data_IF_532099899589
#
_entry.id   IF_532099899589
#
_cell.length_a   1.000
_cell.length_b   1.000
_cell.length_c   1.000
_cell.angle_alpha   90.00
_cell.angle_beta   90.00
_cell.angle_gamma   90.00
#
_symmetry.space_group_name_H-M   'P 1'
#
loop_
_entity.id
_entity.type
_entity.pdbx_description
1 polymer ?
#
# COMPACT_ATOMS: atom_id res chain seq x y z
N UNK A 1 10.30 13.02 3.12
CA UNK A 1 11.55 12.41 2.05
C UNK A 1 10.32 11.91 1.07
N UNK A 2 10.77 11.81 -0.42
CA UNK A 2 10.08 11.16 -1.13
C UNK A 2 10.06 9.93 -1.24
N UNK A 3 8.87 9.41 -0.76
CA UNK A 3 8.65 8.06 -1.03
C UNK A 3 8.37 7.23 -2.37
N UNK A 4 9.06 6.68 -2.93
CA UNK A 4 8.96 5.78 -4.50
C UNK A 4 9.04 4.66 -4.57
N UNK A 5 7.60 3.61 -4.93
CA UNK A 5 7.38 2.27 -4.58
C UNK A 5 8.07 2.47 -6.55
N UNK A 6 8.80 1.39 -6.79
CA UNK A 6 9.51 0.56 -8.42
C UNK A 6 8.56 -0.28 -8.78
N UNK A 7 7.92 -0.43 -9.31
CA UNK A 7 7.13 -1.78 -10.01
C UNK A 7 8.60 -2.80 -10.34
N UNK A 8 8.38 -4.10 -10.12
CA UNK A 8 9.46 -5.07 -10.27
C UNK A 8 9.76 -4.80 -11.84
N UNK A 9 8.71 -4.44 -12.94
CA UNK A 9 9.22 -4.19 -14.38
C UNK A 9 10.11 -2.83 -14.69
N UNK A 10 10.12 -1.91 -13.64
CA UNK A 10 10.98 -0.92 -13.70
C UNK A 10 12.56 -1.06 -13.23
N UNK A 11 11.80 -1.84 -11.99
CA UNK A 11 13.43 -2.10 -11.48
C UNK A 11 14.56 -3.11 -12.08
N UNK A 12 14.09 -4.11 -12.69
CA UNK A 12 14.47 -5.13 -13.52
C UNK A 12 15.27 -4.73 -14.81
N UNK A 13 14.52 -3.19 -15.58
CA UNK A 13 14.78 -2.53 -16.19
C UNK A 13 15.63 -1.43 -16.13
N UNK A 14 16.26 -0.89 -15.11
CA UNK A 14 17.24 0.05 -14.36
C UNK A 14 18.75 -0.05 -15.26
N UNK A 15 19.10 -1.34 -15.51
CA UNK A 15 20.16 -1.44 -16.12
C UNK A 15 19.90 -1.33 -17.89
N UNK A 16 19.08 -1.08 -18.06
CA UNK A 16 18.75 -0.83 -19.65
C UNK A 16 19.63 0.13 -20.22
N UNK A 17 20.23 0.64 -21.60
CA UNK A 17 20.55 2.04 -22.03
C UNK A 17 19.28 2.48 -22.49
N UNK A 18 17.90 2.37 -21.96
CA UNK A 18 16.92 3.04 -22.38
C UNK A 18 17.62 4.86 -21.49
N UNK A 19 17.58 5.83 -22.24
CA UNK A 19 17.68 7.32 -22.03
C UNK A 19 17.24 7.61 -20.62
N UNK A 20 15.63 7.32 -20.54
CA UNK A 20 14.56 7.73 -19.30
C UNK A 20 15.17 6.96 -17.95
N UNK A 21 15.10 5.42 -18.29
CA UNK A 21 15.69 4.48 -17.43
C UNK A 21 16.93 4.68 -16.90
N UNK A 22 18.11 5.19 -17.57
CA UNK A 22 19.34 5.88 -17.24
C UNK A 22 19.42 7.12 -16.54
N UNK A 23 18.31 7.99 -16.70
CA UNK A 23 17.82 9.11 -15.91
C UNK A 23 17.71 8.66 -15.06
N UNK A 24 16.25 7.81 -14.83
CA UNK A 24 16.28 7.31 -13.29
C UNK A 24 17.40 6.86 -12.31
N UNK A 25 17.94 6.19 -12.74
CA UNK A 25 19.31 5.04 -12.27
C UNK A 25 20.08 6.32 -11.73
N UNK A 26 20.50 7.43 -12.60
CA UNK A 26 21.27 8.48 -12.46
C UNK A 26 20.72 8.76 -10.97
N UNK A 27 19.96 9.80 -11.28
CA UNK A 27 18.39 10.49 -10.27
C UNK A 27 18.32 9.51 -9.11
N UNK A 28 18.82 8.56 -8.82
CA UNK A 28 18.30 7.67 -7.77
C UNK A 28 19.49 7.78 -7.21
N UNK A 29 20.76 7.57 -7.74
CA UNK A 29 21.97 7.66 -7.36
C UNK A 29 22.25 9.03 -6.48
N UNK A 30 21.97 10.15 -6.76
CA UNK A 30 22.66 11.50 -6.75
C UNK A 30 21.48 12.01 -5.80
N UNK A 31 19.86 11.31 -5.33
CA UNK A 31 18.57 12.04 -4.68
C UNK A 31 19.08 10.56 -3.94
N UNK A 32 19.74 9.65 -3.22
CA UNK A 32 19.52 8.79 -2.13
C UNK A 32 19.34 9.01 -1.07
N UNK A 33 20.36 10.27 -0.23
CA UNK A 33 20.05 10.72 0.76
C UNK A 33 18.42 11.41 0.96
N UNK A 34 18.08 11.64 -0.06
CA UNK A 34 16.29 12.33 -0.39
C UNK A 34 15.15 11.45 -0.73
N UNK A 35 15.36 10.13 -0.78
CA UNK A 35 14.35 9.46 -1.88
C UNK A 35 14.23 7.77 -0.78
N UNK A 36 13.40 7.55 -0.02
CA UNK A 36 12.93 6.05 -0.01
C UNK A 36 12.94 5.39 -0.72
N UNK A 37 13.17 4.24 -1.34
CA UNK A 37 12.55 3.02 -2.32
C UNK A 37 12.48 2.10 -1.94
N UNK A 38 11.26 1.76 -1.32
CA UNK A 38 10.68 0.50 -0.33
C UNK A 38 10.63 -1.04 -1.51
N UNK A 39 10.87 -1.95 -0.92
CA UNK A 39 10.39 -3.15 -1.81
C UNK A 39 9.36 -4.16 -0.72
N UNK A 40 8.50 -4.72 -1.51
CA UNK A 40 7.70 -5.59 -0.68
C UNK A 40 7.10 -7.42 -1.09
N UNK A 41 6.49 -8.18 -0.72
CA UNK A 41 6.19 -9.13 -1.43
C UNK A 41 6.34 -9.55 -2.84
N UNK A 42 6.23 -8.26 -3.34
CA UNK A 42 5.49 -8.68 -4.98
C UNK A 42 6.85 -8.79 -6.07
N UNK A 43 7.70 -7.85 -5.57
CA UNK A 43 8.77 -7.83 -5.72
C UNK A 43 9.43 -9.25 -5.70
N UNK A 44 9.43 -9.95 -4.56
CA UNK A 44 9.97 -11.45 -4.32
C UNK A 44 9.59 -12.44 -4.86
N UNK A 45 7.87 -12.06 -4.99
CA UNK A 45 7.25 -12.78 -6.28
C UNK A 45 7.26 -12.96 -7.46
N UNK A 46 7.72 -11.85 -8.10
CA UNK A 46 8.37 -11.89 -9.34
C UNK A 46 9.68 -12.40 -9.72
N UNK A 47 10.60 -12.23 -8.43
CA UNK A 47 11.98 -12.95 -8.65
C UNK A 47 11.84 -13.84 -8.79
N UNK A 48 10.83 -14.58 -7.87
CA UNK A 48 10.92 -16.00 -7.92
C UNK A 48 10.00 -16.32 -9.21
N UNK A 49 9.05 -16.09 -9.58
CA UNK A 49 8.50 -16.05 -11.32
C UNK A 49 9.56 -16.07 -11.88
N UNK A 50 10.39 -15.59 -11.87
CA UNK A 50 11.54 -14.79 -12.87
C UNK A 50 12.27 -16.11 -12.83
N UNK A 51 12.96 -16.59 -11.97
CA UNK A 51 13.86 -17.37 -11.74
C UNK A 51 13.65 -19.19 -12.16
N UNK A 52 12.25 -18.91 -12.54
CA UNK A 52 11.79 -20.28 -13.03
C UNK A 52 12.07 -20.43 -14.48
N UNK A 53 12.81 -19.38 -14.74
CA UNK A 53 12.95 -18.78 -16.57
C UNK A 53 14.49 -18.82 -16.78
N UNK A 54 14.53 -18.31 -15.85
CA UNK A 54 16.34 -18.34 -15.69
C UNK A 54 16.98 -18.60 -13.95
N UNK A 55 17.89 -20.01 -14.20
CA UNK A 55 18.54 -20.68 -13.33
C UNK A 55 19.49 -19.62 -12.86
N UNK A 56 19.89 -19.33 -11.22
CA UNK A 56 20.71 -19.23 -11.06
C UNK A 56 21.15 -17.67 -10.81
N UNK A 57 20.29 -16.69 -11.35
CA UNK A 57 20.15 -15.46 -10.91
C UNK A 57 19.42 -14.84 -9.68
N UNK A 58 18.82 -15.19 -8.97
CA UNK A 58 18.16 -15.13 -8.12
C UNK A 58 18.75 -14.15 -7.06
N UNK A 59 20.10 -14.50 -6.60
CA UNK A 59 20.85 -14.03 -5.53
C UNK A 59 21.40 -12.05 -6.20
N UNK A 60 21.69 -12.76 -7.80
CA UNK A 60 22.05 -11.50 -7.37
C UNK A 60 21.04 -10.20 -7.74
N UNK A 61 19.93 -10.78 -8.35
CA UNK A 61 18.69 -9.80 -8.34
C UNK A 61 18.29 -9.42 -6.95
N UNK A 62 18.16 -10.07 -5.91
CA UNK A 62 17.98 -9.65 -4.82
C UNK A 62 18.82 -8.64 -3.74
N UNK A 63 20.50 -9.23 -4.27
CA UNK A 63 21.19 -8.22 -3.90
C UNK A 63 20.94 -6.72 -4.06
N UNK A 64 20.77 -6.82 -5.71
CA UNK A 64 20.69 -5.51 -6.31
C UNK A 64 19.30 -4.86 -6.28
N UNK A 65 18.05 -5.51 -5.25
CA UNK A 65 16.98 -5.18 -4.52
C UNK A 65 17.02 -4.57 -3.46
N UNK A 66 17.88 -5.25 -2.54
CA UNK A 66 19.03 -4.42 -1.02
C UNK A 66 19.51 -3.57 -1.49
N UNK A 67 20.33 -3.18 -2.89
CA UNK A 67 21.47 -2.07 -2.66
C UNK A 67 20.33 -0.77 -2.74
N UNK A 68 19.10 -0.71 -4.09
CA UNK A 68 18.15 -0.18 -4.64
C UNK A 68 17.32 0.19 -3.25
N UNK A 69 16.83 -0.27 -2.56
CA UNK A 69 15.80 -0.39 -1.17
C UNK A 69 16.48 -0.20 -0.10
N UNK A 70 17.55 -0.17 0.41
CA UNK A 70 18.41 -0.04 1.28
C UNK A 70 17.89 -0.80 2.75
N UNK A 71 17.37 -1.75 2.01
CA UNK A 71 16.70 -2.97 2.78
C UNK A 71 14.99 -2.56 3.51
N UNK A 72 14.44 -1.55 3.31
CA UNK A 72 13.22 -0.99 3.46
C UNK A 72 12.28 -1.76 2.62
N UNK A 73 11.33 -3.07 3.67
CA UNK A 73 10.68 -3.85 3.39
C UNK A 73 9.22 -3.23 3.66
N UNK A 74 8.12 -3.10 2.86
CA UNK A 74 7.05 -3.11 3.14
C UNK A 74 6.07 -4.95 3.23
N UNK A 75 5.25 -5.14 4.61
CA UNK A 75 5.03 -6.51 4.68
C UNK A 75 3.70 -6.26 5.10
N UNK A 76 2.63 -6.60 5.23
CA UNK A 76 1.01 -6.54 5.49
C UNK A 76 0.53 -7.26 6.45
N UNK A 77 0.77 -6.95 7.62
CA UNK A 77 0.32 -6.96 8.66
C UNK A 77 -1.11 -7.32 8.67
N UNK A 78 -1.63 -9.03 9.16
CA UNK A 78 -2.67 -9.63 9.27
C UNK A 78 -3.51 -9.44 10.46
N UNK A 79 -2.44 -9.39 11.39
CA UNK A 79 -3.40 -8.89 12.95
C UNK A 79 -3.32 -7.54 13.21
N UNK A 80 -2.58 -6.91 12.85
CA UNK A 80 -2.30 -5.73 12.95
C UNK A 80 -3.25 -4.76 11.67
N UNK A 81 -3.58 -5.30 10.88
CA UNK A 81 -4.62 -5.18 9.50
C UNK A 81 -4.48 -3.81 9.07
N UNK A 82 -2.47 -3.94 9.07
CA UNK A 82 -2.04 -2.84 8.23
C UNK A 82 -1.01 -3.21 7.54
N UNK A 83 0.06 -1.82 6.71
CA UNK A 83 0.70 -2.76 5.86
C UNK A 83 1.98 -1.74 6.97
N UNK A 84 2.95 -2.53 7.48
CA UNK A 84 3.91 -2.33 8.38
C UNK A 84 5.80 -1.87 7.87
N UNK A 85 6.33 -1.39 8.23
CA UNK A 85 7.94 -0.43 7.70
C UNK A 85 8.94 -1.94 8.53
N UNK A 86 9.30 -2.68 7.98
CA UNK A 86 10.49 -3.60 8.43
C UNK A 86 12.23 -3.28 7.38
N UNK A 87 13.04 -3.29 8.22
CA UNK A 87 14.29 -3.54 7.61
C UNK A 87 15.39 -4.51 7.39
N UNK A 88 14.57 -5.91 6.13
CA UNK A 88 14.97 -6.97 5.97
C UNK A 88 15.67 -7.27 4.80
N UNK A 89 16.82 -8.27 4.64
CA UNK A 89 17.72 -8.12 3.62
C UNK A 89 16.35 -9.12 2.60
N UNK A 90 16.42 -8.33 1.45
CA UNK A 90 15.28 -9.30 0.18
C UNK A 90 15.71 -10.65 0.51
N UNK A 91 16.89 -11.41 0.48
CA UNK A 91 17.61 -12.98 0.90
C UNK A 91 16.36 -13.83 1.85
N UNK A 92 16.47 -12.08 2.98
CA UNK A 92 15.61 -13.12 4.11
C UNK A 92 13.94 -13.38 4.25
N UNK A 93 13.56 -12.37 3.58
CA UNK A 93 12.10 -12.24 2.96
C UNK A 93 11.57 -13.37 2.06
N UNK A 94 13.09 -13.02 1.14
CA UNK A 94 12.25 -14.19 -0.30
C UNK A 94 12.55 -15.66 0.58
N UNK A 95 12.97 -16.08 1.48
CA UNK A 95 12.41 -17.70 1.98
C UNK A 95 10.88 -17.86 2.40
N UNK A 96 10.36 -16.71 2.88
CA UNK A 96 8.61 -16.55 3.24
C UNK A 96 8.05 -16.54 2.62
N UNK A 97 8.60 -16.09 1.59
CA UNK A 97 7.50 -16.08 0.03
C UNK A 97 6.87 -17.18 -0.35
N UNK A 98 5.36 -17.31 -0.39
CA UNK A 98 4.96 -18.51 -1.19
C UNK A 98 5.11 -18.41 -2.31
N UNK A 99 4.58 -19.71 -2.97
CA UNK A 99 4.57 -19.19 -5.07
C UNK A 99 3.26 -19.12 -5.24
N UNK A 100 2.05 -19.36 -4.59
CA UNK A 100 0.89 -18.91 -5.22
C UNK A 100 0.30 -18.29 -3.96
N UNK A 101 -0.67 -17.17 -4.36
CA UNK A 101 -1.44 -16.63 -3.28
C UNK A 101 -2.71 -17.40 -2.85
N UNK A 102 -3.04 -18.02 -3.90
CA UNK A 102 -4.02 -19.16 -3.27
C UNK A 102 -3.70 -20.51 -3.08
N UNK A 103 -2.07 -20.92 -2.70
CA UNK A 103 -2.51 -22.02 -2.01
C UNK A 103 -2.92 -22.03 -0.52
N UNK A 104 -2.90 -21.33 0.19
CA UNK A 104 -3.49 -21.31 1.34
C UNK A 104 -5.23 -20.91 1.08
N UNK A 105 -5.73 -21.25 -0.32
CA UNK A 105 -6.96 -21.53 -0.10
C UNK A 105 -7.23 -23.18 0.14
N UNK A 106 -6.19 -23.70 0.24
CA UNK A 106 -6.61 -25.30 0.29
C UNK A 106 -6.75 -25.45 1.91
N UNK A 107 -8.47 -25.48 2.10
CA UNK A 107 -8.31 -25.68 3.67
C UNK A 107 -8.42 -27.42 4.40
N UNK A 108 -7.85 -27.76 3.70
CA UNK A 108 -7.02 -29.13 4.13
C UNK A 108 -5.60 -28.89 4.57
N UNK A 109 -5.13 -28.45 3.71
CA UNK A 109 -3.49 -28.18 3.93
C UNK A 109 -3.50 -27.12 5.49
N UNK A 110 -4.19 -26.36 5.26
CA UNK A 110 -4.50 -25.04 6.90
C UNK A 110 -4.60 -26.52 7.53
N UNK A 111 -5.61 -27.25 7.84
CA UNK A 111 -5.87 -28.61 8.82
C UNK A 111 -4.71 -28.93 9.21
N UNK A 112 -3.97 -29.66 8.51
CA UNK A 112 -2.72 -30.19 8.63
C UNK A 112 -1.89 -29.76 9.06
N UNK A 113 -1.43 -28.53 8.60
CA UNK A 113 -0.66 -27.40 9.19
C UNK A 113 -0.78 -27.87 10.66
N UNK A 114 -1.81 -27.56 11.14
CA UNK A 114 -2.68 -27.57 12.66
C UNK A 114 -2.28 -28.58 13.49
N UNK A 115 -2.52 -29.72 12.72
CA UNK A 115 -2.16 -30.89 13.16
C UNK A 115 -0.35 -31.44 13.40
N UNK A 116 0.35 -30.54 12.63
CA UNK A 116 1.79 -30.56 12.60
C UNK A 116 2.60 -29.69 13.69
N UNK A 117 1.55 -28.68 14.15
CA UNK A 117 2.12 -27.91 15.59
C UNK A 117 1.44 -28.12 16.66
N UNK A 118 0.58 -29.54 16.57
CA UNK A 118 -0.51 -29.65 18.04
C UNK A 118 -0.40 -31.47 18.09
N UNK A 119 0.12 -31.98 19.18
CA UNK A 119 0.12 -33.63 19.90
C UNK A 119 -1.33 -33.78 19.73
N UNK A 120 -2.80 -32.98 19.87
CA UNK A 120 -3.79 -32.79 20.34
C UNK A 120 -4.85 -33.19 18.60
N UNK A 121 -3.86 -33.45 17.51
CA UNK A 121 -4.56 -33.42 16.51
C UNK A 121 -5.60 -32.83 16.44
N UNK A 122 -5.71 -31.72 15.98
CA UNK A 122 -7.10 -30.47 16.50
C UNK A 122 -7.58 -30.77 14.71
N UNK A 123 -7.14 -30.23 14.14
CA UNK A 123 -7.41 -30.41 12.56
C UNK A 123 -7.86 -31.74 12.15
N UNK A 124 -7.69 -33.18 12.49
CA UNK A 124 -8.22 -33.99 12.45
C UNK A 124 -9.84 -34.03 13.02
N UNK A 125 -9.49 -33.53 14.28
CA UNK A 125 -11.13 -33.72 14.72
C UNK A 125 -12.13 -32.14 14.46
N UNK A 126 -11.43 -31.49 13.60
CA UNK A 126 -12.12 -30.29 12.53
C UNK A 126 -12.62 -31.14 11.81
N UNK A 127 -11.67 -31.74 10.92
CA UNK A 127 -12.10 -32.59 9.86
C UNK A 127 -13.14 -33.36 9.67
N UNK A 128 -13.05 -34.33 10.76
CA UNK A 128 -13.47 -35.38 11.17
C UNK A 128 -15.42 -35.27 11.95
N UNK A 129 -15.54 -34.16 12.43
CA UNK A 129 -16.70 -33.34 12.84
C UNK A 129 -17.68 -32.38 11.64
N UNK A 130 -16.77 -31.94 10.51
CA UNK A 130 -17.13 -31.45 9.53
C UNK A 130 -17.39 -32.74 8.26
N UNK A 131 -16.75 -33.76 8.10
CA UNK A 131 -17.39 -34.58 7.63
C UNK A 131 -18.41 -35.81 7.79
N UNK A 132 -18.97 -35.33 9.14
CA UNK A 132 -19.77 -36.10 10.14
C UNK A 132 -21.49 -35.14 9.55
N UNK A 133 -21.17 -33.80 9.15
CA UNK A 133 -22.14 -33.05 8.68
C UNK A 133 -22.89 -33.29 7.72
N UNK A 134 -24.20 -33.37 7.27
CA UNK A 134 -24.52 -33.43 6.09
C UNK A 134 -24.58 -32.14 5.29
N UNK A 135 -24.17 -32.39 3.87
CA UNK A 135 -24.68 -30.95 3.30
C UNK A 135 -25.72 -30.18 3.38
N UNK A 136 -26.11 -29.18 3.83
CA UNK A 136 -27.25 -28.08 3.80
C UNK A 136 -27.92 -28.27 2.29
N UNK A 137 -27.26 -28.79 0.89
CA UNK A 137 -27.95 -28.17 -0.33
C UNK A 137 -27.78 -29.66 -0.72
N UNK A 138 -27.15 -30.89 -0.01
CA UNK A 138 -27.52 -32.43 -1.07
C UNK A 138 -28.80 -32.67 -1.58
N UNK A 139 -28.37 -32.64 -2.43
CA UNK A 139 -29.76 -33.34 -4.10
C UNK A 139 -31.12 -31.81 -3.85
N UNK A 140 -30.35 -30.40 -3.67
CA UNK A 140 -31.07 -29.81 -3.97
C UNK A 140 -30.99 -29.07 -5.13
N UNK A 141 -31.58 -28.54 -5.82
CA UNK A 141 -31.33 -27.28 -7.55
C UNK A 141 -31.75 -26.36 -6.57
N UNK A 142 -29.67 -26.06 -6.89
CA UNK A 142 -29.29 -24.64 -6.79
C UNK A 142 -29.76 -23.77 -7.99
N UNK A 143 -30.42 -22.59 -7.78
CA UNK A 143 -30.63 -21.53 -8.63
C UNK A 143 -28.93 -20.85 -8.92
N UNK A 144 -28.68 -20.92 -9.92
CA UNK A 144 -27.57 -20.28 -10.70
C UNK A 144 -28.16 -19.63 -11.86
N UNK A 145 -27.61 -18.57 -12.30
CA UNK A 145 -27.51 -18.30 -13.65
C UNK A 145 -27.43 -19.15 -14.95
N UNK A 146 -28.15 -18.95 -15.85
CA UNK A 146 -28.60 -19.77 -17.37
C UNK A 146 -26.84 -19.83 -17.63
N UNK A 147 -26.30 -19.92 -16.94
CA UNK A 147 -24.42 -20.51 -17.65
C UNK A 147 -23.62 -21.78 -17.57
N UNK A 148 -22.95 -22.65 -18.16
CA UNK A 148 -22.70 -23.98 -18.00
C UNK A 148 -21.43 -23.65 -16.67
N UNK A 149 -20.70 -22.65 -16.82
CA UNK A 149 -19.68 -22.48 -15.81
C UNK A 149 -20.69 -22.50 -14.13
N UNK A 150 -21.29 -22.03 -13.86
CA UNK A 150 -22.49 -21.62 -12.62
C UNK A 150 -22.96 -23.19 -12.37
N UNK A 151 -23.96 -23.97 -13.46
CA UNK A 151 -23.93 -24.54 -13.52
C UNK A 151 -23.32 -26.04 -13.10
N UNK A 152 -22.24 -25.89 -13.26
CA UNK A 152 -21.48 -27.24 -12.76
C UNK A 152 -20.89 -26.76 -11.58
N UNK A 153 -20.23 -25.56 -11.11
CA UNK A 153 -20.46 -25.21 -9.50
C UNK A 153 -21.65 -25.56 -9.01
N UNK A 154 -23.11 -25.14 -9.33
CA UNK A 154 -24.15 -25.66 -8.30
C UNK A 154 -24.37 -26.67 -8.49
N UNK A 155 -23.82 -27.81 -9.45
CA UNK A 155 -24.08 -29.54 -9.69
C UNK A 155 -22.93 -30.07 -8.74
N UNK A 156 -22.07 -29.55 -8.56
CA UNK A 156 -20.81 -30.08 -7.29
C UNK A 156 -21.27 -29.73 -5.97
N UNK A 157 -21.59 -28.60 -5.58
CA UNK A 157 -22.61 -28.02 -4.32
C UNK A 157 -23.64 -29.02 -4.05
N UNK A 158 -24.77 -29.63 -4.85
CA UNK A 158 -25.74 -30.23 -4.55
C UNK A 158 -25.20 -31.77 -4.76
N UNK A 159 -23.81 -32.18 -4.79
CA UNK A 159 -23.52 -33.48 -5.07
C UNK A 159 -22.76 -33.97 -3.98
N UNK A 160 -22.01 -33.05 -3.19
CA UNK A 160 -21.17 -33.14 -2.03
C UNK A 160 -21.75 -33.21 -1.25
N UNK A 161 -21.32 -34.63 -0.59
CA UNK A 161 -22.10 -35.66 0.48
C UNK A 161 -22.29 -34.96 1.95
N UNK A 162 -21.15 -34.32 2.15
CA UNK A 162 -21.01 -33.98 3.80
C UNK A 162 -20.43 -32.53 3.80
N UNK A 163 -20.68 -31.24 4.99
CA UNK A 163 -19.82 -29.84 4.98
C UNK A 163 -18.50 -30.16 4.92
N UNK A 164 -17.64 -30.99 5.12
CA UNK A 164 -16.53 -30.64 4.21
C UNK A 164 -16.34 -30.66 2.94
N UNK A 165 -16.75 -31.88 2.51
CA UNK A 165 -16.81 -31.67 0.77
C UNK A 165 -16.96 -30.59 -0.06
N UNK A 166 -18.63 -29.81 0.76
CA UNK A 166 -18.99 -28.98 0.40
C UNK A 166 -17.99 -27.61 0.31
N UNK A 167 -17.34 -27.44 1.28
CA UNK A 167 -15.95 -26.76 1.85
C UNK A 167 -15.22 -26.69 0.39
N UNK A 168 -14.74 -27.91 0.28
CA UNK A 168 -13.86 -28.33 -1.12
C UNK A 168 -14.24 -28.29 -2.07
N UNK A 169 -15.38 -28.48 -2.57
CA UNK A 169 -15.80 -28.11 -3.49
C UNK A 169 -15.66 -26.69 -4.11
N UNK A 170 -16.38 -25.62 -2.71
CA UNK A 170 -15.95 -24.52 -2.90
C UNK A 170 -14.23 -24.12 -3.18
N UNK A 171 -13.20 -24.37 -2.40
CA UNK A 171 -12.22 -24.07 -2.18
C UNK A 171 -11.47 -24.53 -3.86
N UNK A 172 -12.00 -25.50 -4.10
CA UNK A 172 -11.48 -26.06 -5.25
C UNK A 172 -12.62 -25.40 -6.39
N UNK A 173 -13.46 -24.87 -6.91
CA UNK A 173 -13.74 -23.92 -7.69
C UNK A 173 -13.09 -22.56 -7.90
N UNK A 174 -12.79 -21.69 -6.48
CA UNK A 174 -12.38 -20.55 -6.17
C UNK A 174 -11.03 -20.76 -6.68
N UNK A 175 -10.19 -21.90 -6.52
CA UNK A 175 -8.95 -21.60 -6.73
C UNK A 175 -8.09 -22.21 -8.32
N UNK A 176 -9.75 -23.19 -8.78
CA UNK A 176 -9.55 -23.23 -10.15
C UNK A 176 -9.84 -21.85 -11.31
N UNK A 177 -11.07 -21.21 -10.63
CA UNK A 177 -11.46 -20.10 -11.24
C UNK A 177 -10.51 -18.63 -11.07
N UNK A 178 -9.38 -18.86 -10.67
CA UNK A 178 -8.26 -18.04 -10.61
C UNK A 178 -6.86 -18.18 -11.03
N UNK A 179 -6.85 -19.77 -11.35
CA UNK A 179 -5.52 -20.21 -11.79
C UNK A 179 -5.34 -21.17 -13.04
N UNK A 180 -6.97 -21.64 -13.52
CA UNK A 180 -7.37 -22.08 -14.92
C UNK A 180 -6.93 -21.16 -16.00
N UNK A 181 -6.32 -20.95 -16.81
CA UNK A 181 -6.88 -19.85 -18.09
C UNK A 181 -8.14 -19.88 -18.76
N UNK A 182 -8.48 -20.70 -18.41
CA UNK A 182 -9.89 -20.88 -19.51
C UNK A 182 -11.07 -20.92 -18.56
N UNK A 183 -10.94 -21.53 -17.33
CA UNK A 183 -12.10 -20.97 -16.19
C UNK A 183 -12.06 -19.26 -16.19
N UNK A 184 -11.00 -18.85 -15.82
CA UNK A 184 -10.88 -17.64 -15.50
C UNK A 184 -11.62 -16.87 -16.68
N UNK A 185 -11.57 -16.93 -17.84
CA UNK A 185 -12.07 -16.38 -18.91
C UNK A 185 -13.50 -17.23 -18.95
N UNK A 186 -13.92 -18.09 -19.07
CA UNK A 186 -15.10 -18.03 -18.95
C UNK A 186 -16.34 -17.62 -17.69
N UNK A 187 -15.77 -17.50 -16.83
CA UNK A 187 -16.33 -17.14 -15.53
C UNK A 187 -16.67 -15.47 -15.70
N UNK A 188 -15.23 -15.35 -16.29
CA UNK A 188 -15.41 -13.43 -16.89
C UNK A 188 -15.99 -12.96 -18.10
N UNK A 189 -16.22 -14.02 -19.22
CA UNK A 189 -16.92 -13.71 -20.21
C UNK A 189 -18.41 -13.62 -19.70
N UNK A 190 -18.98 -15.00 -18.80
CA UNK A 190 -19.73 -15.03 -18.32
C UNK A 190 -21.04 -13.88 -17.53
N UNK A 191 -19.80 -13.52 -16.49
CA UNK A 191 -20.48 -12.04 -15.67
C UNK A 191 -20.80 -10.64 -16.28
N UNK A 192 -19.79 -10.61 -17.60
CA UNK A 192 -19.51 -9.61 -18.32
C UNK A 192 -21.00 -9.37 -19.48
N UNK A 193 -21.49 -10.51 -19.79
CA UNK A 193 -22.46 -10.74 -20.69
C UNK A 193 -24.24 -10.57 -19.22
N UNK A 194 -23.92 -11.08 -18.31
CA UNK A 194 -24.87 -10.96 -17.76
C UNK A 194 -25.31 -9.41 -17.01
N UNK A 195 -24.03 -8.67 -17.01
CA UNK A 195 -23.88 -7.44 -16.47
C UNK A 195 -24.02 -6.56 -17.81
N UNK A 196 -23.91 -6.97 -19.35
CA UNK A 196 -24.17 -6.47 -20.32
C UNK A 196 -23.00 -5.56 -20.59
N UNK A 197 -21.64 -5.45 -19.74
CA UNK A 197 -20.30 -4.79 -19.60
C UNK A 197 -19.64 -4.74 -21.45
N UNK A 198 -19.54 -4.13 -21.73
CA UNK A 198 -18.68 -4.38 -23.40
C UNK A 198 -17.31 -3.71 -22.74
N UNK A 199 -15.95 -4.30 -22.64
CA UNK A 199 -14.72 -4.20 -22.41
C UNK A 199 -13.72 -2.75 -23.14
N UNK A 200 -14.48 -2.58 -24.49
CA UNK A 200 -13.57 -1.62 -25.90
C UNK A 200 -14.58 0.23 -24.51
N UNK A 201 -15.87 -0.26 -24.46
CA UNK A 201 -16.72 0.90 -24.10
C UNK A 201 -15.89 1.47 -22.58
N UNK A 202 -15.70 0.54 -21.67
CA UNK A 202 -14.77 1.01 -20.38
C UNK A 202 -13.66 1.35 -20.22
N UNK A 203 -12.86 0.81 -21.17
CA UNK A 203 -11.29 0.84 -21.40
C UNK A 203 -11.20 2.72 -22.16
N UNK A 204 -12.59 3.37 -22.39
CA UNK A 204 -12.42 4.35 -23.00
C UNK A 204 -12.82 5.58 -22.25
N UNK A 205 -13.74 5.19 -21.16
CA UNK A 205 -14.19 6.12 -19.93
C UNK A 205 -13.28 6.86 -19.13
N UNK A 206 -13.24 7.65 -18.77
CA UNK A 206 -12.54 7.86 -17.32
C UNK A 206 -12.76 7.71 -16.27
N UNK A 207 -14.05 7.42 -16.53
CA UNK A 207 -14.90 6.49 -14.82
C UNK A 207 -15.42 5.39 -14.94
N UNK A 208 -14.60 4.51 -15.26
CA UNK A 208 -14.88 2.86 -15.14
C UNK A 208 -15.46 2.08 -14.33
N UNK A 209 -15.14 2.65 -12.88
CA UNK A 209 -15.81 1.98 -11.76
C UNK A 209 -17.38 2.11 -11.91
N UNK A 210 -17.72 3.75 -11.98
CA UNK A 210 -19.08 4.41 -12.25
C UNK A 210 -19.93 3.75 -13.12
N UNK A 211 -18.82 4.25 -13.79
CA UNK A 211 -20.16 2.75 -15.44
C UNK A 211 -20.54 1.32 -15.07
N UNK A 212 -19.57 0.87 -14.53
CA UNK A 212 -19.59 -0.78 -13.79
C UNK A 212 -21.03 -0.47 -13.07
N UNK A 213 -20.78 0.34 -11.96
CA UNK A 213 -22.00 0.14 -10.97
C UNK A 213 -23.61 0.74 -11.52
N UNK A 214 -23.11 1.81 -12.69
CA UNK A 214 -24.67 2.29 -13.21
C UNK A 214 -25.12 0.85 -14.12
N UNK A 215 -24.70 -0.21 -14.76
CA UNK A 215 -25.25 -1.07 -15.48
C UNK A 215 -25.66 -2.12 -14.20
N UNK A 216 -25.14 -2.16 -12.69
CA UNK A 216 -25.28 -3.11 -11.87
C UNK A 216 -26.81 -2.33 -11.24
N UNK A 217 -26.81 -0.99 -11.65
CA UNK A 217 -28.18 -0.47 -10.87
C UNK A 217 -28.92 -0.56 -11.42
N UNK A 218 -29.02 -0.68 -13.00
CA UNK A 218 -29.85 -0.61 -14.66
C UNK A 218 -30.17 -2.17 -13.93
N UNK A 219 -29.21 -2.88 -13.69
CA UNK A 219 -29.63 -4.59 -14.09
C UNK A 219 -30.88 -5.08 -12.47
N UNK A 220 -30.50 -4.94 -11.09
CA UNK A 220 -31.07 -5.23 -10.23
C UNK A 220 -32.13 -4.34 -9.83
N UNK A 221 -32.51 -3.30 -10.82
CA UNK A 221 -33.76 -2.41 -10.58
C UNK A 221 -33.79 -1.56 -9.25
N UNK A 222 -32.24 -1.29 -8.38
CA UNK A 222 -32.11 -0.87 -7.14
C UNK A 222 -31.77 0.50 -8.21
N UNK A 223 -32.04 1.50 -7.32
CA UNK A 223 -31.89 3.44 -7.61
C UNK A 223 -30.28 3.43 -6.94
N UNK A 224 -30.48 2.58 -5.64
CA UNK A 224 -29.13 3.43 -5.11
C UNK A 224 -28.03 1.77 -4.84
N UNK A 225 -27.28 1.87 -5.77
CA UNK A 225 -26.29 0.89 -5.80
C UNK A 225 -24.89 1.32 -6.09
N UNK A 226 -24.00 1.31 -4.80
CA UNK A 226 -22.60 1.59 -5.14
C UNK A 226 -21.95 0.52 -4.36
N UNK A 227 -20.57 0.09 -4.90
CA UNK A 227 -19.09 -0.57 -4.76
C UNK A 227 -18.82 -0.37 -3.03
N UNK A 228 -18.67 1.07 -2.49
CA UNK A 228 -18.54 0.98 -1.50
C UNK A 228 -19.46 0.72 -0.41
N UNK A 229 -20.72 0.70 -0.56
CA UNK A 229 -21.99 0.54 0.18
C UNK A 229 -22.12 -1.15 0.48
N UNK A 230 -21.79 -1.58 -0.55
CA UNK A 230 -21.54 -3.25 -0.71
C UNK A 230 -20.64 -3.54 0.37
N UNK A 231 -19.27 -3.07 0.45
CA UNK A 231 -18.09 -3.42 1.09
C UNK A 231 -18.38 -2.75 2.59
N UNK A 232 -19.07 -1.87 2.77
CA UNK A 232 -18.96 -1.19 4.01
C UNK A 232 -19.89 -2.13 4.50
N UNK A 233 -21.09 -2.49 4.31
CA UNK A 233 -22.18 -3.70 4.59
C UNK A 233 -21.46 -4.67 4.84
N UNK A 234 -20.53 -5.53 4.10
CA UNK A 234 -20.19 -6.97 4.13
C UNK A 234 -19.05 -6.73 5.55
N UNK A 235 -17.95 -5.39 5.63
CA UNK A 235 -17.45 -4.85 6.76
C UNK A 235 -18.22 -4.68 8.22
N UNK A 236 -19.46 -4.16 8.25
CA UNK A 236 -20.07 -4.41 9.20
C UNK A 236 -20.83 -5.35 10.02
N UNK A 237 -20.84 -6.32 8.46
CA UNK A 237 -21.81 -7.69 9.21
C UNK A 237 -20.31 -8.91 9.23
N UNK A 238 -19.21 -8.38 9.29
CA UNK A 238 -17.89 -8.98 9.63
C UNK A 238 -16.93 -8.20 9.98
N UNK A 239 -16.82 -7.37 11.09
CA UNK A 239 -16.13 -7.21 11.78
C UNK A 239 -14.31 -7.20 11.85
N UNK A 240 -14.25 -8.70 11.49
CA UNK A 240 -13.02 -9.64 11.36
C UNK A 240 -12.43 -9.42 10.74
N UNK A 241 -13.33 -9.03 9.30
CA UNK A 241 -12.47 -9.45 8.22
C UNK A 241 -12.53 -8.01 7.18
N UNK A 242 -12.02 -6.61 8.19
CA UNK A 242 -11.11 -5.46 7.79
C UNK A 242 -10.32 -5.09 7.43
N UNK A 243 -9.82 -5.72 6.40
CA UNK A 243 -8.74 -5.36 6.04
C UNK A 243 -8.44 -3.98 4.67
N UNK A 244 -7.74 -2.93 4.91
CA UNK A 244 -7.91 -2.05 4.11
C UNK A 244 -7.37 -2.04 2.59
N UNK A 245 -6.49 -3.76 2.51
CA UNK A 245 -6.23 -4.35 1.59
C UNK A 245 -6.97 -4.81 0.27
N UNK A 246 -8.39 -5.12 1.37
CA UNK A 246 -9.44 -6.18 0.54
C UNK A 246 -10.51 -5.19 -0.09
N UNK A 247 -10.32 -3.76 0.07
CA UNK A 247 -11.55 -3.05 -0.53
C UNK A 247 -10.53 -2.47 -1.76
N UNK A 248 -9.05 -2.48 -1.27
CA UNK A 248 -8.04 -2.05 -2.71
C UNK A 248 -8.25 -3.26 -3.83
N UNK A 249 -7.81 -4.53 -3.22
CA UNK A 249 -8.12 -5.82 -4.12
C UNK A 249 -9.21 -5.63 -4.58
N UNK A 250 -10.80 -5.33 -4.15
CA UNK A 250 -11.52 -5.74 -5.09
C UNK A 250 -11.93 -4.30 -6.07
N UNK A 251 -11.74 -3.35 -5.68
CA UNK A 251 -11.82 -2.11 -6.67
C UNK A 251 -11.21 -3.06 -8.05
N UNK A 252 -9.67 -3.30 -7.88
CA UNK A 252 -8.80 -3.39 -9.06
C UNK A 252 -9.21 -4.82 -9.56
N UNK A 253 -9.65 -6.04 -8.85
CA UNK A 253 -10.71 -6.90 -9.34
C UNK A 253 -11.49 -6.94 -10.54
N UNK A 254 -12.31 -5.95 -9.48
CA UNK A 254 -13.65 -5.45 -10.73
C UNK A 254 -13.26 -4.86 -11.99
N UNK A 255 -12.12 -3.99 -11.74
CA UNK A 255 -11.50 -3.28 -13.06
C UNK A 255 -10.78 -4.40 -14.16
N UNK A 256 -10.10 -5.49 -13.85
CA UNK A 256 -9.63 -6.30 -14.77
C UNK A 256 -10.71 -7.54 -14.84
N UNK A 257 -11.67 -7.78 -13.98
CA UNK A 257 -12.71 -8.93 -14.29
C UNK A 257 -13.50 -8.16 -15.51
N UNK A 258 -14.23 -6.74 -15.09
CA UNK A 258 -14.94 -6.14 -16.09
C UNK A 258 -14.19 -6.09 -17.59
N UNK A 259 -12.82 -6.08 -17.30
CA UNK A 259 -12.18 -5.95 -18.59
C UNK A 259 -11.80 -4.38 -18.85
N UNK A 260 -11.41 -3.12 -18.01
CA UNK A 260 -10.21 -2.41 -18.45
C UNK A 260 -9.68 -2.26 -18.48
N UNK A 261 -8.77 -1.72 -19.27
CA UNK A 261 -7.36 -2.31 -19.97
C UNK A 261 -7.06 -3.84 -19.56
N UNK A 262 -7.44 -4.90 -19.39
CA UNK A 262 -7.46 -5.84 -18.88
C UNK A 262 -6.08 -6.87 -19.65
N UNK A 263 -5.65 -7.97 -19.02
CA UNK A 263 -5.01 -8.72 -20.29
C UNK A 263 -5.37 -10.01 -20.79
N UNK A 264 -4.45 -10.30 -21.66
CA UNK A 264 -4.89 -10.92 -22.45
C UNK A 264 -4.43 -12.52 -21.91
N UNK A 265 -5.48 -13.41 -21.24
CA UNK A 265 -5.44 -14.65 -20.44
C UNK A 265 -4.46 -15.59 -21.41
N UNK A 266 -3.45 -15.96 -21.15
CA UNK A 266 -2.68 -17.20 -22.35
C UNK A 266 -1.85 -18.03 -21.19
N UNK A 267 -0.87 -19.12 -21.72
CA UNK A 267 -0.20 -19.78 -20.97
C UNK A 267 1.18 -18.94 -20.39
N UNK A 268 1.05 -17.72 -21.08
CA UNK A 268 2.47 -16.77 -20.59
C UNK A 268 1.76 -16.16 -19.23
N UNK A 269 0.69 -15.65 -19.29
CA UNK A 269 -0.12 -14.64 -18.97
C UNK A 269 -1.40 -15.09 -18.20
N UNK A 270 -1.36 -15.46 -17.01
CA UNK A 270 -2.08 -16.29 -16.04
C UNK A 270 -2.69 -15.47 -15.14
N UNK A 271 -4.02 -16.16 -14.60
CA UNK A 271 -4.80 -15.02 -13.60
C UNK A 271 -3.82 -14.20 -12.44
N UNK A 272 -3.20 -15.53 -12.01
CA UNK A 272 -2.20 -15.16 -10.67
C UNK A 272 -1.20 -14.34 -10.28
N UNK A 273 -1.05 -13.54 -11.81
CA UNK A 273 -0.16 -12.49 -12.55
C UNK A 273 -0.75 -11.28 -12.04
N UNK A 274 -2.28 -10.94 -12.50
CA UNK A 274 -3.00 -9.60 -11.70
C UNK A 274 -2.90 -9.74 -10.38
N UNK A 275 -2.50 -10.35 -9.28
CA UNK A 275 -2.92 -10.23 -7.93
C UNK A 275 -1.69 -9.79 -7.50
N UNK A 276 -0.43 -10.31 -8.03
CA UNK A 276 1.22 -9.29 -8.04
C UNK A 276 1.17 -7.79 -8.50
N UNK A 277 0.27 -7.71 -9.68
CA UNK A 277 0.36 -6.25 -10.21
C UNK A 277 -0.77 -5.65 -9.09
N UNK A 278 -2.38 -6.03 -8.56
CA UNK A 278 -2.53 -5.77 -7.13
C UNK A 278 -1.40 -5.31 -6.10
N UNK A 279 -0.43 -6.20 -5.82
CA UNK A 279 -0.02 -6.13 -4.49
C UNK A 279 1.20 -4.77 -5.06
N UNK A 280 1.76 -4.51 -6.54
CA UNK A 280 2.55 -3.52 -6.57
C UNK A 280 1.75 -2.05 -6.29
N UNK A 281 0.32 -2.05 -7.30
CA UNK A 281 -0.24 -1.08 -6.76
C UNK A 281 -0.77 -0.94 -5.50
N UNK A 282 -0.98 -1.87 -4.84
CA UNK A 282 -1.23 -1.40 -3.25
C UNK A 282 -0.37 -1.16 -2.85
N UNK A 283 1.24 -1.71 -2.89
CA UNK A 283 1.94 -0.80 -1.55
C UNK A 283 2.48 0.02 -2.12
N UNK A 284 2.44 0.64 -3.67
CA UNK A 284 2.33 1.46 -4.05
C UNK A 284 1.85 2.80 -3.92
N UNK A 285 0.45 2.48 -2.61
CA UNK A 285 -0.55 3.35 -2.39
C UNK A 285 -0.10 3.83 -0.79
N UNK A 286 1.02 3.28 -0.61
CA UNK A 286 1.88 3.81 0.75
C UNK A 286 2.82 4.48 0.64
N UNK A 287 3.45 5.48 -0.90
CA UNK A 287 4.45 5.77 -1.35
C UNK A 287 3.83 7.38 -1.67
N UNK A 288 4.14 8.29 -2.20
CA UNK A 288 4.02 9.39 -2.62
C UNK A 288 4.01 9.26 -4.41
N UNK A 289 5.15 8.44 -4.80
CA UNK A 289 4.49 7.55 -6.04
C UNK A 289 4.85 6.23 -6.40
N UNK A 290 3.75 6.05 -7.34
CA UNK A 290 4.08 4.32 -7.50
C UNK A 290 4.38 4.68 -9.23
N UNK A 291 5.70 4.10 -9.68
CA UNK A 291 6.30 3.85 -10.79
C UNK A 291 6.50 2.67 -11.57
N UNK A 292 5.56 2.72 -12.81
CA UNK A 292 5.63 1.15 -13.68
C UNK A 292 5.63 1.85 -14.70
N UNK A 293 6.08 1.04 -15.76
CA UNK A 293 6.10 1.04 -17.60
C UNK A 293 5.08 0.33 -17.66
N UNK A 294 3.94 -0.44 -17.07
CA UNK A 294 2.96 -1.41 -17.90
C UNK A 294 2.02 -0.27 -17.55
N UNK A 295 1.25 0.09 -18.94
CA UNK A 295 0.40 1.24 -19.10
C UNK A 295 -1.08 0.36 -18.53
N UNK A 296 -1.39 -0.87 -18.93
CA UNK A 296 -2.67 -1.32 -17.92
C UNK A 296 -2.74 -1.18 -16.25
N UNK A 297 -1.97 -1.54 -15.90
CA UNK A 297 -1.17 -1.66 -14.34
C UNK A 297 -1.79 -0.46 -13.65
N UNK A 298 -0.75 1.11 -14.52
CA UNK A 298 -0.54 1.89 -14.56
C UNK A 298 -1.92 2.59 -14.36
N UNK A 299 -2.83 2.67 -15.48
CA UNK A 299 -4.77 2.77 -15.56
C UNK A 299 -5.33 2.46 -14.48
N UNK A 300 -5.30 1.24 -14.18
CA UNK A 300 -6.13 0.62 -12.64
C UNK A 300 -5.58 1.26 -11.68
N UNK A 301 -4.53 1.34 -11.11
CA UNK A 301 -3.77 1.78 -9.94
C UNK A 301 -4.21 3.39 -9.74
N UNK A 302 -4.30 3.90 -11.20
CA UNK A 302 -5.18 5.73 -11.01
C UNK A 302 -6.45 5.52 -10.68
N UNK A 303 -7.09 4.55 -10.97
CA UNK A 303 -8.50 4.48 -11.12
C UNK A 303 -8.70 4.07 -9.58
N UNK A 304 -8.08 3.28 -8.90
CA UNK A 304 -8.42 2.71 -7.40
C UNK A 304 -8.24 3.60 -6.62
N UNK A 305 -6.96 4.69 -7.26
CA UNK A 305 -6.55 5.89 -6.32
C UNK A 305 -7.20 6.91 -6.25
N UNK A 306 -7.72 7.11 -7.43
CA UNK A 306 -8.75 8.31 -7.21
C UNK A 306 -10.37 7.93 -6.56
N UNK A 307 -11.08 6.45 -6.60
CA UNK A 307 -11.75 6.19 -5.82
C UNK A 307 -11.95 6.17 -4.44
N UNK A 308 -10.67 5.48 -4.21
CA UNK A 308 -10.14 5.93 -2.72
C UNK A 308 -9.15 6.76 -2.16
N UNK A 309 -9.34 7.64 -2.89
CA UNK A 309 -8.72 8.79 -2.20
C UNK A 309 -7.67 9.36 -2.21
N UNK A 310 -6.66 8.03 -2.62
CA UNK A 310 -5.59 8.10 -2.07
C UNK A 310 -4.84 9.22 -3.31
N UNK A 311 -3.55 9.48 -2.45
CA UNK A 311 -3.07 10.78 -2.76
C UNK A 311 -1.71 10.68 -4.07
N UNK A 312 -1.12 9.15 -3.91
CA UNK A 312 -0.39 8.49 -4.58
C UNK A 312 -0.55 8.95 -6.10
N UNK A 313 1.18 9.19 -6.64
CA UNK A 313 0.73 9.66 -8.06
C UNK A 313 0.97 8.36 -9.01
N UNK A 314 0.24 7.48 -9.54
CA UNK A 314 0.79 6.78 -10.37
C UNK A 314 1.39 7.25 -11.64
N UNK A 315 2.67 6.68 -11.85
CA UNK A 315 3.22 7.52 -13.00
C UNK A 315 4.22 6.18 -13.58
N UNK A 316 4.61 6.38 -15.22
CA UNK A 316 5.75 5.94 -15.91
C UNK A 316 7.04 6.60 -15.90
N UNK A 317 8.16 6.07 -15.70
CA UNK A 317 9.57 6.55 -15.58
C UNK A 317 9.07 8.25 -16.35
N UNK A 318 9.03 8.46 -17.36
CA UNK A 318 9.32 9.88 -18.08
C UNK A 318 8.60 10.55 -17.34
N UNK A 319 7.28 10.07 -17.01
CA UNK A 319 6.01 11.21 -16.63
C UNK A 319 6.65 11.11 -14.48
N UNK A 320 7.40 10.25 -14.03
CA UNK A 320 7.97 10.85 -12.69
C UNK A 320 9.38 11.80 -12.30
N UNK A 321 10.37 11.54 -13.51
CA UNK A 321 11.34 12.16 -14.37
C UNK A 321 10.67 13.96 -13.98
N UNK A 322 9.91 13.87 -14.93
CA UNK A 322 9.03 15.15 -15.52
C UNK A 322 8.51 15.90 -14.36
N UNK A 323 7.69 15.09 -13.35
CA UNK A 323 6.95 15.46 -12.15
C UNK A 323 8.18 15.88 -11.01
N UNK A 324 9.14 15.23 -10.85
CA UNK A 324 10.26 15.56 -9.92
C UNK A 324 11.48 16.63 -10.33
N UNK A 325 11.76 17.08 -11.27
CA UNK A 325 12.07 17.64 -11.95
C UNK A 325 11.61 19.41 -11.36
N UNK A 326 10.72 19.17 -11.23
CA UNK A 326 10.32 20.34 -10.63
C UNK A 326 9.96 20.66 -8.94
N UNK A 327 10.75 19.43 -8.15
CA UNK A 327 10.61 19.29 -6.93
C UNK A 327 11.81 19.17 -6.31
N UNK A 328 12.64 19.89 -6.35
CA UNK A 328 14.41 19.10 -5.91
C UNK A 328 14.05 19.81 -5.00
N UNK A 329 14.90 18.90 -3.73
CA UNK A 329 14.72 18.71 -2.14
C UNK A 329 15.96 19.90 -2.05
N UNK A 330 16.03 20.80 -2.04
CA UNK A 330 17.36 21.66 -1.48
C UNK A 330 18.04 21.13 0.30
N UNK A 331 19.39 20.79 0.21
CA UNK A 331 19.83 20.20 1.36
C UNK A 331 19.44 21.54 2.44
N UNK A 332 18.64 21.51 3.13
CA UNK A 332 18.44 22.43 4.13
C UNK A 332 19.29 23.02 5.23
N UNK A 333 19.13 24.46 5.19
CA UNK A 333 19.94 25.08 5.91
C UNK A 333 19.15 25.68 6.96
N UNK A 334 19.16 26.21 8.05
CA UNK A 334 18.64 26.36 8.95
C UNK A 334 17.65 28.12 8.59
N UNK A 335 18.79 28.38 8.07
CA UNK A 335 18.19 29.95 6.98
C UNK A 335 16.72 29.56 6.16
N UNK A 336 16.77 28.19 5.66
CA UNK A 336 15.89 27.84 4.63
C UNK A 336 14.57 27.89 5.26
N UNK A 337 15.46 26.59 6.27
CA UNK A 337 14.23 26.01 7.19
C UNK A 337 13.41 27.17 7.99
N UNK A 338 13.68 28.58 8.47
CA UNK A 338 12.95 29.54 9.03
C UNK A 338 12.90 30.36 7.88
N UNK A 339 12.95 30.56 6.84
CA UNK A 339 12.31 31.20 5.94
C UNK A 339 11.04 30.87 5.17
N UNK A 340 11.12 29.07 5.01
CA UNK A 340 10.09 28.32 4.88
C UNK A 340 8.87 28.25 5.48
N UNK A 341 9.23 28.18 7.00
CA UNK A 341 8.14 28.71 7.82
C UNK A 341 7.63 29.99 7.77
N UNK A 342 8.31 30.75 7.84
CA UNK A 342 7.89 32.26 7.51
C UNK A 342 7.29 32.75 6.26
N UNK A 343 7.25 31.88 5.67
CA UNK A 343 6.55 32.22 4.27
C UNK A 343 5.21 31.10 4.03
N UNK A 344 5.44 30.24 4.67
CA UNK A 344 4.24 29.41 4.80
C UNK A 344 3.07 30.11 5.45
N UNK A 345 3.61 30.72 6.86
CA UNK A 345 2.75 31.63 7.49
C UNK A 345 2.16 32.75 6.40
N UNK A 346 2.66 33.29 6.01
CA UNK A 346 2.44 35.00 4.97
C UNK A 346 1.60 33.89 4.04
N UNK A 347 2.14 33.20 3.44
CA UNK A 347 1.55 32.88 2.20
C UNK A 347 0.13 32.23 1.66
N UNK A 348 -0.30 31.32 2.83
CA UNK A 348 -1.64 30.14 2.52
C UNK A 348 -2.47 31.03 3.28
N UNK A 349 -3.45 30.21 3.04
CA UNK A 349 -4.69 30.69 3.82
C UNK A 349 -4.76 29.48 4.92
N UNK A 350 -4.82 29.87 5.96
CA UNK A 350 -5.24 29.36 7.05
C UNK A 350 -6.32 28.25 7.01
N UNK A 351 -5.44 27.22 7.17
CA UNK A 351 -6.66 25.83 7.06
C UNK A 351 -7.74 25.65 7.98
N UNK A 352 -7.22 25.80 8.93
CA UNK A 352 -7.88 25.75 10.45
C UNK A 352 -7.29 26.82 11.17
N UNK A 353 -8.65 27.72 12.26
CA UNK A 353 -7.99 28.59 12.99
C UNK A 353 -9.07 28.66 14.62
N UNK A 354 -8.46 28.34 15.35
CA UNK A 354 -8.87 28.17 16.76
C UNK A 354 -8.10 29.24 17.49
N UNK A 355 -9.42 30.08 18.21
CA UNK A 355 -9.09 30.93 19.22
C UNK A 355 -9.96 30.50 20.46
N UNK A 356 -9.26 30.15 21.53
CA UNK A 356 -10.17 30.18 23.03
C UNK A 356 -9.81 31.57 23.96
N UNK A 357 -11.22 32.05 24.43
CA UNK A 357 -11.33 32.95 25.20
C UNK A 357 -10.42 33.02 26.53
N UNK A 358 -9.75 33.75 27.06
CA UNK A 358 -8.78 33.41 28.08
C UNK A 358 -9.42 32.46 29.72
N UNK A 359 -9.09 31.39 29.34
CA UNK A 359 -8.06 31.25 31.04
C UNK A 359 -6.87 29.81 30.51
N UNK A 360 -5.58 30.27 30.57
CA UNK A 360 -5.27 29.11 30.44
C UNK A 360 -3.53 29.22 29.72
N UNK A 361 -3.39 28.86 28.44
CA UNK A 361 -2.65 28.55 27.79
C UNK A 361 -2.70 28.71 26.49
N UNK A 362 -3.62 28.67 25.84
CA UNK A 362 -3.34 28.97 23.88
C UNK A 362 -4.01 30.41 23.54
N UNK A 363 -3.50 31.69 23.13
CA UNK A 363 -4.44 32.24 22.74
C UNK A 363 -4.40 32.20 21.40
N UNK A 364 -3.85 31.87 20.58
CA UNK A 364 -3.62 31.36 18.62
C UNK A 364 -3.49 30.15 18.30
N UNK A 365 -4.76 28.59 17.81
CA UNK A 365 -3.77 27.77 16.88
C UNK A 365 -4.13 27.92 15.93
N UNK A 366 -3.28 27.82 14.71
CA UNK A 366 -2.95 27.58 13.36
C UNK A 366 -2.81 27.04 12.51
N UNK A 367 -3.02 26.38 11.63
CA UNK A 367 -2.96 24.85 10.48
C UNK A 367 -2.45 25.64 9.27
N UNK A 368 -1.54 25.34 8.59
CA UNK A 368 -0.84 25.57 7.38
C UNK A 368 -0.31 24.02 6.69
N UNK A 369 -0.60 24.28 5.62
CA UNK A 369 -0.17 23.11 4.46
C UNK A 369 1.13 24.28 3.67
N UNK A 370 1.68 23.28 3.99
CA UNK A 370 3.08 23.70 3.09
C UNK A 370 3.19 23.44 1.40
N UNK A 371 3.85 24.60 1.06
CA UNK A 371 3.98 24.85 -0.73
C UNK A 371 5.12 24.04 -0.95
N UNK A 372 5.91 23.26 -0.08
CA UNK A 372 7.16 22.74 -0.23
C UNK A 372 7.48 22.03 0.99
N UNK A 373 7.91 20.68 0.77
CA UNK A 373 8.09 20.19 2.29
C UNK A 373 9.46 20.50 2.96
N UNK A 374 8.83 21.17 3.93
CA UNK A 374 10.05 21.33 4.84
C UNK A 374 11.11 20.35 5.32
N UNK A 375 12.37 20.47 5.49
CA UNK A 375 13.65 19.53 5.92
C UNK A 375 13.26 18.16 4.71
N UNK A 376 12.78 18.39 3.69
CA UNK A 376 12.03 17.75 3.08
C UNK A 376 11.64 16.51 3.19
N UNK A 377 10.45 16.93 4.32
CA UNK A 377 10.08 15.60 4.99
C UNK A 377 8.74 16.35 5.39
N UNK A 378 8.39 17.14 6.81
CA UNK A 378 7.72 17.66 6.98
C UNK A 378 6.33 18.63 5.94
N UNK A 379 5.34 18.11 5.83
CA UNK A 379 4.84 18.90 4.54
C UNK A 379 3.54 19.89 5.31
N UNK A 380 3.23 19.77 6.34
CA UNK A 380 2.12 20.59 7.50
C UNK A 380 3.01 21.49 9.01
N UNK A 381 2.42 22.11 8.74
CA UNK A 381 2.49 23.52 9.62
C UNK A 381 1.71 23.92 10.71
N UNK A 382 1.81 23.54 12.36
CA UNK A 382 0.97 23.91 13.12
C UNK A 382 1.62 25.14 14.05
N UNK A 383 1.10 26.39 14.10
CA UNK A 383 1.56 27.88 15.15
C UNK A 383 0.15 27.85 16.27
N UNK A 384 1.46 27.50 17.34
CA UNK A 384 0.49 27.83 18.37
C UNK A 384 1.09 28.71 19.33
N UNK A 385 0.21 29.92 19.45
CA UNK A 385 1.18 31.18 20.34
C UNK A 385 0.21 31.17 21.57
N UNK A 386 1.14 30.99 22.58
CA UNK A 386 1.49 31.27 23.99
C UNK A 386 1.72 32.72 24.35
N UNK A 387 1.24 33.04 25.43
CA UNK A 387 1.38 34.01 25.91
C UNK A 387 2.85 35.04 26.02
N UNK A 388 3.91 33.75 25.82
CA UNK A 388 5.33 34.15 26.29
C UNK A 388 6.00 33.39 25.43
N UNK A 389 5.64 32.73 24.74
CA UNK A 389 6.02 31.77 23.54
C UNK A 389 5.17 31.65 22.10
N UNK A 390 5.79 31.32 21.37
CA UNK A 390 5.54 30.77 19.65
C UNK A 390 5.94 29.51 19.51
N UNK A 391 5.44 28.65 19.51
CA UNK A 391 5.73 27.31 19.51
C UNK A 391 5.19 26.58 17.70
N UNK A 392 6.80 25.96 17.02
CA UNK A 392 5.56 26.13 15.40
C UNK A 392 6.11 24.24 15.43
N UNK A 393 5.32 24.06 15.54
CA UNK A 393 4.99 22.27 14.97
C UNK A 393 5.07 21.64 13.19
N UNK A 394 5.88 21.14 13.16
CA UNK A 394 6.54 20.69 12.00
C UNK A 394 5.79 19.00 11.69
N UNK A 395 4.87 18.96 10.94
CA UNK A 395 4.16 17.81 10.78
C UNK A 395 4.35 17.20 9.71
N UNK A 396 4.70 15.99 9.31
CA UNK A 396 4.08 15.05 8.58
C UNK A 396 2.44 14.30 8.44
N UNK A 397 1.81 14.78 7.27
CA UNK A 397 0.50 13.74 7.14
C UNK A 397 0.39 13.18 5.75
N UNK A 398 0.20 12.49 6.07
CA UNK A 398 0.27 11.20 5.21
C UNK A 398 -1.06 11.34 4.10
N UNK A 399 -1.25 11.34 3.43
CA UNK A 399 -2.87 11.26 2.67
C UNK A 399 -3.12 10.37 1.79
N UNK A 400 -1.87 9.40 1.38
CA UNK A 400 -1.77 7.87 0.65
C UNK A 400 -2.25 7.08 2.16
N UNK A 401 -2.56 5.63 1.77
CA UNK A 401 -2.28 4.89 2.74
C UNK A 401 -1.38 4.20 3.84
N UNK A 402 -0.35 5.04 4.05
CA UNK A 402 0.96 4.97 4.76
C UNK A 402 0.32 5.51 5.96
N UNK A 403 0.88 4.68 7.22
CA UNK A 403 0.24 5.02 8.86
C UNK A 403 1.30 5.05 9.25
N UNK A 404 3.11 4.68 9.11
CA UNK A 404 4.17 4.46 9.52
C UNK A 404 5.37 5.51 8.75
N UNK A 405 6.36 5.46 9.33
CA UNK A 405 7.76 5.61 8.68
C UNK A 405 8.46 4.70 8.77
N UNK A 406 9.32 4.64 7.86
CA UNK A 406 10.80 4.09 7.97
C UNK A 406 12.05 4.28 8.37
N UNK A 407 12.26 3.24 9.15
CA UNK A 407 13.56 3.61 10.14
C UNK A 407 14.12 4.25 9.38
N UNK A 408 14.67 3.76 7.75
CA UNK A 408 15.48 4.82 6.98
C UNK A 408 15.42 6.76 6.79
N UNK A 409 13.80 6.60 6.83
CA UNK A 409 13.62 8.01 7.33
C UNK A 409 14.07 8.55 8.09
N UNK A 410 14.05 8.27 9.20
CA UNK A 410 13.95 8.93 10.65
C UNK A 410 15.89 8.89 10.82
N UNK A 411 16.51 7.94 10.40
CA UNK A 411 18.19 8.03 9.96
C UNK A 411 18.25 9.37 9.46
N UNK A 412 17.50 9.39 8.20
CA UNK A 412 18.14 10.70 7.30
C UNK A 412 17.69 11.92 7.97
N UNK A 413 16.37 11.88 8.35
CA UNK A 413 15.71 13.06 8.74
C UNK A 413 17.16 13.78 10.40
N UNK A 414 17.31 12.96 10.95
CA UNK A 414 18.60 13.35 12.22
C UNK A 414 19.56 13.50 11.78
N UNK A 415 20.06 12.49 10.68
CA UNK A 415 21.37 13.25 9.94
C UNK A 415 21.10 15.07 9.34
N UNK A 416 19.99 15.05 8.79
CA UNK A 416 19.60 16.38 8.27
C UNK A 416 19.54 17.92 9.52
N UNK A 417 18.98 17.34 10.65
CA UNK A 417 18.95 17.90 11.94
C UNK A 417 20.89 18.44 12.61
N UNK A 418 21.55 17.17 12.42
CA UNK A 418 22.78 16.62 12.63
C UNK A 418 23.80 17.38 11.93
N UNK A 419 23.35 17.56 10.31
CA UNK A 419 24.19 18.47 9.77
C UNK A 419 23.97 20.16 9.97
N UNK A 420 22.72 20.05 10.23
CA UNK A 420 22.45 22.00 10.12
C UNK A 420 22.88 22.27 11.98
N UNK A 421 22.92 21.48 12.47
CA UNK A 421 22.48 22.09 14.03
C UNK A 421 23.61 21.24 15.18
N UNK A 422 24.76 20.30 14.68
CA UNK A 422 25.55 19.77 15.11
C UNK A 422 24.94 18.91 16.28
N UNK A 423 25.65 18.40 17.44
CA UNK A 423 25.37 17.47 18.32
C UNK A 423 24.12 18.16 19.05
N UNK A 424 23.42 16.94 19.39
CA UNK A 424 22.35 17.42 20.41
C UNK A 424 22.71 17.48 21.62
N UNK A 425 21.62 18.12 22.56
CA UNK A 425 22.01 18.75 23.93
C UNK A 425 22.58 17.46 25.07
N UNK A 426 22.33 16.32 24.28
CA UNK A 426 23.21 15.34 24.96
C UNK A 426 24.29 14.48 24.60
N UNK A 427 24.65 15.36 23.75
CA UNK A 427 26.18 14.66 22.97
C UNK A 427 26.18 14.02 21.42
N UNK A 428 24.73 13.39 20.76
CA UNK A 428 24.36 12.45 20.15
C UNK A 428 24.03 12.89 18.70
N UNK A 429 24.53 12.59 18.00
CA UNK A 429 24.82 12.88 16.16
C UNK A 429 23.95 11.78 16.07
N UNK A 430 24.66 11.04 15.20
CA UNK A 430 23.46 10.07 15.08
C UNK A 430 22.60 9.11 15.98
N UNK A 431 21.74 8.22 14.92
CA UNK A 431 20.93 7.55 15.46
C UNK A 431 21.13 6.23 15.89
N UNK A 432 20.94 5.91 17.21
CA UNK A 432 21.20 4.30 17.52
C UNK A 432 20.28 3.31 16.87
N UNK A 433 21.03 2.02 16.84
CA UNK A 433 19.73 0.98 16.82
C UNK A 433 18.57 1.08 17.97
N UNK A 434 18.89 1.00 19.09
CA UNK A 434 18.62 1.37 20.59
C UNK A 434 17.36 2.32 20.39
N UNK A 435 17.64 3.20 19.73
CA UNK A 435 16.42 4.50 19.22
C UNK A 435 15.86 3.72 18.41
N UNK A 436 15.99 2.70 17.53
CA UNK A 436 15.25 2.50 16.50
C UNK A 436 13.98 1.25 17.10
N UNK A 437 14.70 0.97 17.90
CA UNK A 437 14.10 -0.45 18.85
C UNK A 437 13.33 -0.13 19.61
N UNK A 438 13.09 1.62 20.37
CA UNK A 438 11.83 1.78 21.32
C UNK A 438 11.94 3.33 20.76
N UNK A 439 11.19 3.27 19.13
CA UNK A 439 10.74 4.93 19.31
C UNK A 439 9.72 5.33 20.09
N UNK A 440 9.34 4.83 21.03
CA UNK A 440 8.33 5.72 21.99
C UNK A 440 9.15 6.70 23.21
N UNK A 441 10.05 6.22 23.24
CA UNK A 441 11.42 7.39 23.48
C UNK A 441 12.12 7.92 23.15
N UNK A 442 12.08 7.75 21.71
CA UNK A 442 12.76 8.78 20.75
C UNK A 442 12.62 10.24 20.84
N UNK A 443 13.68 11.26 21.71
CA UNK A 443 13.77 12.52 21.48
C UNK A 443 15.15 12.72 21.39
N UNK A 444 15.25 14.14 20.43
CA UNK A 444 16.19 15.19 20.26
C UNK A 444 16.53 16.26 20.36
N UNK A 445 17.42 16.88 20.97
CA UNK A 445 16.91 18.43 21.48
C UNK A 445 18.21 19.15 20.99
N UNK A 446 17.64 20.41 20.05
CA UNK A 446 18.84 21.09 20.07
C UNK A 446 18.98 22.73 20.61
N UNK A 447 19.73 23.64 21.22
CA UNK A 447 19.66 25.12 21.23
C UNK A 447 20.63 25.31 20.37
N UNK A 448 19.77 26.60 19.38
CA UNK A 448 20.82 27.57 18.92
C UNK A 448 20.05 29.45 19.29
N UNK A 449 21.00 29.94 19.83
CA UNK A 449 20.50 31.32 20.34
C UNK A 449 19.31 31.30 21.05
N UNK A 450 18.36 31.60 20.73
CA UNK A 450 17.04 31.78 21.92
C UNK A 450 15.95 30.73 21.46
N UNK A 451 16.07 29.76 20.33
CA UNK A 451 15.88 28.90 20.00
C UNK A 451 15.88 27.39 20.69
N UNK A 452 14.34 26.68 21.07
CA UNK A 452 14.78 25.23 21.24
C UNK A 452 14.08 24.76 20.26
N UNK A 453 14.71 23.44 19.37
CA UNK A 453 14.58 22.72 18.79
C UNK A 453 14.35 21.27 19.83
N UNK A 454 13.39 20.47 18.97
CA UNK A 454 12.94 19.18 19.53
C UNK A 454 12.45 18.85 18.34
N UNK A 455 12.96 17.01 18.02
CA UNK A 455 12.84 16.01 17.42
C UNK A 455 11.80 15.01 18.31
N UNK A 456 10.86 14.54 17.82
CA UNK A 456 10.44 13.50 18.52
C UNK A 456 9.33 12.49 17.47
N UNK A 457 9.26 11.04 17.95
CA UNK A 457 8.19 10.66 17.87
C UNK A 457 7.54 10.49 18.04
N UNK A 458 5.97 10.61 17.51
CA UNK A 458 4.36 10.19 17.55
C UNK A 458 4.11 9.51 17.00
N UNK A 459 3.21 8.12 18.17
CA UNK A 459 2.74 7.20 18.20
C UNK A 459 1.10 7.48 17.67
N UNK A 460 0.73 8.71 18.18
CA UNK A 460 -0.76 8.82 16.97
C UNK A 460 -0.61 9.31 15.87
N UNK A 461 0.76 9.79 15.58
CA UNK A 461 0.53 9.87 14.15
C UNK A 461 1.71 9.13 13.20
N UNK A 462 2.11 8.11 13.97
CA UNK A 462 3.17 6.92 13.09
C UNK A 462 4.64 7.58 12.70
N UNK A 463 4.85 8.75 13.12
CA UNK A 463 6.21 9.89 12.49
C UNK A 463 6.91 10.45 13.34
N UNK A 464 7.65 10.83 12.75
CA UNK A 464 8.51 12.23 13.28
C UNK A 464 7.98 13.27 12.81
N UNK A 465 8.05 14.15 14.59
CA UNK A 465 7.37 15.82 14.81
C UNK A 465 8.72 16.40 14.99
N UNK A 466 8.31 18.02 14.34
CA UNK A 466 9.86 18.73 14.20
C UNK A 466 9.02 20.15 15.52
N UNK A 467 9.85 20.14 16.28
CA UNK A 467 9.01 21.26 17.01
C UNK A 467 10.19 22.66 17.54
N UNK A 468 9.74 23.51 16.99
CA UNK A 468 10.80 24.94 17.38
C UNK A 468 9.83 25.39 18.14
N UNK A 469 10.37 26.15 19.33
CA UNK A 469 10.17 26.74 20.50
C UNK A 469 10.77 28.48 20.39
N UNK A 470 10.25 29.22 20.35
CA UNK A 470 10.99 30.62 20.45
C UNK A 470 10.36 31.00 21.81
N UNK A 471 11.48 32.11 22.59
CA UNK A 471 11.06 33.25 23.28
C UNK A 471 10.27 34.02 22.68
N UNK A 472 8.90 34.89 23.21
CA UNK A 472 8.59 36.16 22.39
C UNK A 472 9.00 37.21 22.51
N UNK A 473 10.47 37.70 21.62
CA UNK A 473 10.50 38.57 21.40
C UNK A 473 10.53 40.41 21.43
#
# INVERSE_FOLDING_TARGET
MIRVYLDWNVVSNLHSSHESVKALHDFLKDEKSRICIPYSEAHLRDIKRGAKKSIGLESSRLDYLSGISNNNYMSYDLSANTVKPYSVHPQEAYAEVGENIFDNLDFIAVLEEIDDDSDLQIGKMIRDFLASIPNPHLNQEIQVPDHPYFHRLAQSISKAPSYLDFIQEVSEFAKTSFTNPESYKEYRESTRTGLAIRPHLLSSTNKPIESIENEVRRLSGEGKFAFKDVIGQMMKDNPRFQPPMADFYFYYIVLEFMGYHSDKINDKNKPDNMFTDIQHAFYGAHCDYFVTQDKKALAKAAQVYQVMEVTTKALTVDGFIDDIKGCYPIRPTFQSVVSSVSETIRSQECLLNHVTPQDGEIIQACAFKTSTMIMNYFNYLECLELKDVIAVSLLHIDTNLSKFIFFDEIKKIVAEFHAMLGLDCAGNGEITQEELDDLSSFKRQWIMESCLFSLAFSKERNGVIGILMSANC
#
